data_IF_189121843096
#
_entry.id   IF_189121843096
#
_cell.length_a   1.000
_cell.length_b   1.000
_cell.length_c   1.000
_cell.angle_alpha   90.00
_cell.angle_beta   90.00
_cell.angle_gamma   90.00
#
_symmetry.space_group_name_H-M   'P 1'
#
loop_
_entity.id
_entity.type
_entity.pdbx_description
1 polymer ?
#
# COMPACT_ATOMS: atom_id res chain seq x y z
N UNK A 1 13.92 20.82 38.04
CA UNK A 1 12.53 19.58 37.65
C UNK A 1 11.77 19.57 36.86
N UNK A 2 11.18 20.76 36.44
CA UNK A 2 10.24 20.35 34.74
C UNK A 2 11.19 20.26 33.87
N UNK A 3 12.64 20.57 33.78
CA UNK A 3 13.13 19.86 32.07
C UNK A 3 13.68 18.33 32.15
N UNK A 4 13.36 17.58 33.37
CA UNK A 4 13.59 15.98 33.11
C UNK A 4 12.09 15.59 33.09
N UNK A 5 11.38 16.29 33.33
CA UNK A 5 9.65 15.74 33.07
C UNK A 5 9.83 15.90 31.53
N UNK A 6 10.57 16.55 30.73
CA UNK A 6 10.10 16.96 29.72
C UNK A 6 11.14 15.81 28.64
N UNK A 7 12.41 15.30 29.27
CA UNK A 7 13.61 14.44 28.79
C UNK A 7 12.60 12.87 29.47
N UNK A 8 12.36 12.64 30.11
CA UNK A 8 11.28 11.45 30.46
C UNK A 8 10.48 11.33 29.13
N UNK A 9 9.47 12.10 29.23
CA UNK A 9 8.38 12.18 28.06
C UNK A 9 9.13 12.04 26.36
N UNK A 10 9.91 13.00 26.28
CA UNK A 10 10.64 13.10 24.88
C UNK A 10 11.23 11.32 24.91
N UNK A 11 11.79 10.59 25.77
CA UNK A 11 12.43 9.13 25.71
C UNK A 11 11.31 8.20 25.82
N UNK A 12 9.74 8.26 25.97
CA UNK A 12 8.91 7.58 26.00
C UNK A 12 8.47 7.39 24.72
N UNK A 13 8.44 8.38 23.69
CA UNK A 13 8.15 8.52 22.37
C UNK A 13 9.12 7.82 21.76
N UNK A 14 10.29 7.46 21.85
CA UNK A 14 11.26 6.92 20.78
C UNK A 14 10.75 5.07 21.00
N UNK A 15 10.14 4.47 21.93
CA UNK A 15 9.69 3.39 22.28
C UNK A 15 8.94 2.54 21.64
N UNK A 16 7.78 3.73 20.97
CA UNK A 16 6.76 3.09 20.65
C UNK A 16 6.72 2.91 18.96
N UNK A 17 8.23 3.11 18.64
CA UNK A 17 8.37 2.96 16.95
C UNK A 17 9.33 1.53 16.83
N UNK A 18 9.40 1.17 18.17
CA UNK A 18 10.31 -0.32 17.48
C UNK A 18 9.43 -1.39 17.90
N UNK A 19 8.35 -1.93 17.58
CA UNK A 19 7.72 -3.28 17.59
C UNK A 19 7.80 -3.25 15.63
N UNK A 20 8.48 -3.81 15.18
CA UNK A 20 8.66 -4.81 13.99
C UNK A 20 9.00 -5.58 13.93
N UNK A 21 8.21 -6.94 14.30
CA UNK A 21 8.90 -8.64 13.69
C UNK A 21 9.77 -8.65 12.69
N UNK A 22 11.21 -8.47 13.11
CA UNK A 22 12.17 -8.57 11.64
C UNK A 22 12.72 -10.06 12.25
N UNK A 23 11.58 -11.21 12.37
CA UNK A 23 12.22 -12.25 12.25
C UNK A 23 12.88 -13.14 11.59
N UNK A 24 12.92 -12.96 10.94
CA UNK A 24 14.23 -13.80 9.82
C UNK A 24 14.57 -13.41 8.41
N UNK A 25 14.13 -11.77 8.44
CA UNK A 25 14.42 -10.98 7.07
C UNK A 25 15.99 -10.88 6.87
N UNK A 26 16.20 -10.86 5.68
CA UNK A 26 17.67 -10.16 5.50
C UNK A 26 16.97 -8.63 5.40
N UNK A 27 18.65 -7.98 5.83
CA UNK A 27 18.64 -6.62 6.55
C UNK A 27 18.08 -5.80 5.25
N UNK A 28 18.28 -5.91 3.59
CA UNK A 28 17.74 -5.41 2.46
C UNK A 28 16.48 -5.52 1.94
N UNK A 29 16.03 -6.61 2.53
CA UNK A 29 14.27 -7.05 1.72
C UNK A 29 13.49 -6.17 2.80
N UNK A 30 12.69 -5.48 1.98
CA UNK A 30 11.46 -4.70 2.22
C UNK A 30 10.42 -5.97 3.62
N UNK A 31 10.19 -5.22 4.51
CA UNK A 31 9.02 -5.94 5.36
C UNK A 31 7.68 -6.66 4.44
N UNK A 32 7.33 -7.79 5.00
CA UNK A 32 6.09 -8.35 4.59
C UNK A 32 4.67 -6.83 4.29
N UNK A 33 4.90 -6.42 5.68
CA UNK A 33 3.64 -5.70 5.82
C UNK A 33 3.92 -4.09 4.39
N UNK A 34 5.04 -3.83 4.60
CA UNK A 34 5.66 -2.96 3.69
C UNK A 34 5.39 -3.26 2.01
N UNK A 35 6.04 -4.42 2.02
CA UNK A 35 5.77 -5.15 0.43
C UNK A 35 3.88 -4.84 0.14
N UNK A 36 3.24 -5.61 1.25
CA UNK A 36 1.82 -5.73 0.77
C UNK A 36 1.41 -4.38 0.23
N UNK A 37 1.51 -3.64 0.90
CA UNK A 37 1.09 -2.21 0.84
C UNK A 37 1.91 -1.48 -0.26
N UNK A 38 3.28 -1.66 -0.57
CA UNK A 38 3.54 -1.30 -2.21
C UNK A 38 3.11 -2.33 -3.03
N UNK A 39 2.89 -3.75 -3.59
CA UNK A 39 2.17 -4.21 -4.13
C UNK A 39 0.65 -3.88 -4.43
N UNK A 40 0.07 -3.66 -3.68
CA UNK A 40 -1.17 -2.94 -3.61
C UNK A 40 -1.09 -1.45 -4.48
N UNK A 41 -0.34 -0.33 -4.02
CA UNK A 41 -0.57 1.13 -5.02
C UNK A 41 0.01 0.49 -6.27
N UNK A 42 1.15 -0.43 -6.74
CA UNK A 42 1.68 -0.67 -7.68
C UNK A 42 0.93 -1.54 -8.42
N UNK A 43 -0.08 -2.22 -8.21
CA UNK A 43 -1.37 -2.58 -8.66
C UNK A 43 -2.06 -1.41 -9.18
N UNK A 44 -2.63 -0.84 -8.39
CA UNK A 44 -3.84 0.29 -8.30
C UNK A 44 -2.98 1.26 -9.61
N UNK A 45 -1.79 1.56 -9.52
CA UNK A 45 -1.44 2.15 -10.47
C UNK A 45 -1.38 1.64 -11.80
N UNK A 46 -0.98 0.50 -12.09
CA UNK A 46 -1.51 -0.08 -12.68
C UNK A 46 -2.17 -0.37 -13.78
N UNK A 47 -3.76 -0.23 -13.24
CA UNK A 47 -4.80 -0.30 -13.29
C UNK A 47 -5.25 1.14 -13.75
N UNK A 48 -4.51 2.49 -13.12
CA UNK A 48 -4.66 3.79 -13.60
C UNK A 48 -4.27 3.65 -14.85
N UNK A 49 -2.84 3.31 -14.98
CA UNK A 49 -2.06 3.33 -16.28
C UNK A 49 -2.89 3.09 -17.64
N UNK A 50 -3.21 1.73 -17.03
CA UNK A 50 -4.32 0.77 -18.44
C UNK A 50 -5.62 1.79 -19.12
N UNK A 51 -5.89 2.07 -17.65
CA UNK A 51 -7.01 2.64 -17.96
C UNK A 51 -7.23 4.04 -18.94
N UNK A 52 -6.37 4.98 -18.33
CA UNK A 52 -6.80 6.15 -18.55
C UNK A 52 -5.46 6.55 -18.38
N UNK A 53 -4.42 6.06 -19.34
CA UNK A 53 -2.92 6.78 -19.87
C UNK A 53 -2.80 5.90 -21.04
N UNK A 54 -2.00 5.16 -20.81
CA UNK A 54 -1.92 4.07 -22.18
C UNK A 54 -2.65 3.94 -23.10
N UNK A 55 -3.87 3.70 -22.90
CA UNK A 55 -4.62 4.19 -24.45
C UNK A 55 -4.76 4.97 -25.74
N UNK A 56 -3.47 6.45 -24.90
CA UNK A 56 -3.96 7.34 -25.79
C UNK A 56 -2.23 6.96 -26.67
N UNK A 57 -2.76 7.02 -28.59
CA UNK A 57 -2.19 6.81 -29.10
C UNK A 57 -0.62 7.89 -29.07
N UNK A 58 -1.04 9.43 -28.44
CA UNK A 58 0.25 9.58 -28.58
C UNK A 58 1.34 10.06 -27.45
N UNK A 59 0.66 8.93 -26.41
CA UNK A 59 1.48 8.81 -24.96
C UNK A 59 3.29 8.08 -25.44
N UNK A 60 4.42 7.88 -24.52
CA UNK A 60 5.76 7.24 -24.62
C UNK A 60 5.14 6.61 -23.21
N UNK A 61 4.54 5.15 -23.67
CA UNK A 61 4.06 4.20 -22.55
C UNK A 61 5.27 3.91 -21.64
N UNK A 62 6.60 4.14 -21.90
CA UNK A 62 7.26 3.30 -20.85
C UNK A 62 7.77 4.69 -20.28
N UNK A 63 7.84 5.97 -20.30
CA UNK A 63 8.22 7.13 -19.89
C UNK A 63 6.76 7.15 -19.43
N UNK A 64 5.62 6.73 -18.98
CA UNK A 64 4.36 7.32 -18.69
C UNK A 64 4.49 6.31 -17.81
N UNK A 65 4.47 4.98 -17.69
CA UNK A 65 5.10 3.80 -16.77
C UNK A 65 5.94 4.35 -15.69
N UNK A 66 6.97 4.63 -16.04
CA UNK A 66 8.00 5.12 -15.08
C UNK A 66 7.72 6.01 -14.37
N UNK A 67 7.23 7.12 -14.71
CA UNK A 67 6.82 8.46 -13.97
C UNK A 67 5.88 8.00 -12.82
N UNK A 68 4.61 7.14 -13.66
CA UNK A 68 3.67 6.93 -12.32
C UNK A 68 4.39 5.38 -11.53
N UNK A 69 4.85 4.60 -11.43
CA UNK A 69 5.42 3.87 -10.86
C UNK A 69 6.47 4.67 -9.73
N UNK A 70 7.37 5.21 -10.51
CA UNK A 70 8.42 6.17 -9.81
C UNK A 70 7.61 6.78 -8.12
N UNK A 71 6.66 7.36 -8.53
CA UNK A 71 5.44 8.25 -7.77
C UNK A 71 5.32 6.92 -6.53
N UNK A 72 5.29 5.92 -6.57
CA UNK A 72 4.81 4.69 -5.89
C UNK A 72 6.35 4.41 -4.76
N UNK A 73 7.20 4.57 -5.92
CA UNK A 73 8.72 4.02 -5.03
C UNK A 73 8.84 5.61 -4.02
N UNK A 74 8.83 6.99 -3.96
CA UNK A 74 8.74 7.86 -3.55
C UNK A 74 7.83 7.98 -2.62
N UNK A 75 6.67 7.46 -2.53
CA UNK A 75 5.50 7.95 -0.94
C UNK A 75 6.16 6.50 -0.38
N UNK A 76 6.30 5.56 -0.97
CA UNK A 76 7.16 4.61 0.28
C UNK A 76 8.71 4.75 0.53
N UNK A 77 9.43 5.70 0.23
CA UNK A 77 10.79 5.83 0.29
C UNK A 77 11.93 4.84 0.09
N UNK A 78 11.48 4.10 -1.14
CA UNK A 78 12.21 3.21 -1.70
C UNK A 78 12.84 3.68 -2.89
N UNK A 79 14.01 2.78 -3.00
CA UNK A 79 14.26 2.58 -4.78
C UNK A 79 13.54 1.32 -5.31
N UNK A 80 13.93 1.68 -6.86
CA UNK A 80 13.47 0.76 -7.40
C UNK A 80 14.11 -0.94 -7.17
N UNK A 81 15.29 -0.58 -7.16
CA UNK A 81 16.21 -1.85 -6.79
C UNK A 81 15.81 -2.61 -5.52
N UNK A 82 15.93 -2.11 -5.09
CA UNK A 82 15.03 -2.70 -2.86
C UNK A 82 13.75 -2.66 -3.48
N UNK A 83 13.22 -2.68 -4.32
CA UNK A 83 11.74 -2.73 -4.49
C UNK A 83 11.76 -4.34 -5.37
N UNK A 84 12.66 -4.24 -6.40
CA UNK A 84 13.21 -5.21 -7.30
C UNK A 84 13.73 -6.48 -6.75
N UNK A 85 14.54 -6.42 -5.74
CA UNK A 85 15.37 -7.00 -4.89
C UNK A 85 14.26 -7.79 -4.04
N UNK A 86 13.43 -6.95 -3.45
CA UNK A 86 12.63 -7.76 -2.06
C UNK A 86 11.18 -8.57 -2.56
N UNK A 87 10.93 -7.79 -4.14
CA UNK A 87 10.15 -8.55 -4.77
C UNK A 87 10.66 -10.37 -5.33
N UNK A 88 11.52 -10.15 -5.56
CA UNK A 88 12.69 -11.41 -6.07
C UNK A 88 12.51 -12.09 -4.70
N UNK A 89 13.21 -11.27 -3.95
CA UNK A 89 13.13 -12.60 -2.68
C UNK A 89 11.73 -13.30 -2.18
N UNK A 90 10.87 -12.58 -2.44
CA UNK A 90 9.43 -13.00 -2.34
C UNK A 90 9.04 -14.52 -2.69
N UNK A 91 9.04 -14.01 -4.51
CA UNK A 91 8.70 -14.60 -5.44
C UNK A 91 9.52 -16.11 -5.09
N UNK A 92 10.46 -16.19 -4.55
CA UNK A 92 11.47 -17.50 -4.34
C UNK A 92 10.95 -18.09 -3.19
N UNK A 93 10.17 -17.38 -2.02
CA UNK A 93 9.50 -17.85 -0.98
C UNK A 93 8.30 -17.52 -0.54
N UNK A 94 7.25 -19.09 -1.42
CA UNK A 94 6.00 -18.63 -1.71
C UNK A 94 5.23 -18.58 -0.29
N UNK A 95 5.85 -19.76 0.98
CA UNK A 95 5.07 -18.86 2.38
C UNK A 95 5.25 -18.17 2.76
N UNK A 96 6.65 -17.13 2.45
CA UNK A 96 6.40 -15.62 2.82
C UNK A 96 5.17 -15.29 1.51
N UNK A 97 5.05 -15.16 0.58
CA UNK A 97 4.73 -14.81 -0.56
C UNK A 97 3.17 -14.72 -0.15
N UNK A 98 2.75 -15.87 0.14
CA UNK A 98 1.05 -16.65 0.32
C UNK A 98 0.41 -15.81 1.06
N UNK A 99 0.95 -14.81 2.09
CA UNK A 99 -0.18 -14.07 3.13
C UNK A 99 -0.11 -12.59 2.70
N UNK A 100 0.99 -12.28 1.77
CA UNK A 100 0.82 -11.17 0.74
C UNK A 100 -0.32 -11.11 -0.11
N UNK A 101 0.01 -12.25 -0.97
CA UNK A 101 -1.92 -12.20 -2.10
C UNK A 101 -2.65 -12.16 -1.27
N UNK A 102 -3.18 -13.19 -0.33
CA UNK A 102 -3.76 -13.51 0.99
C UNK A 102 -4.48 -12.28 1.01
N UNK A 103 -3.90 -11.06 1.87
CA UNK A 103 -4.04 -9.96 2.11
C UNK A 103 -4.60 -8.75 0.61
N UNK A 104 -3.86 -8.94 -0.78
CA UNK A 104 -3.99 -8.08 -1.57
C UNK A 104 -5.72 -8.72 -2.06
N UNK A 105 -6.14 -9.79 -1.96
CA UNK A 105 -7.66 -10.43 -2.52
C UNK A 105 -8.17 -9.84 -1.69
N UNK A 106 -8.52 -10.14 -0.30
CA UNK A 106 -9.37 -10.08 0.77
C UNK A 106 -9.71 -8.07 0.79
N UNK A 107 -8.57 -7.46 0.44
CA UNK A 107 -8.16 -5.71 0.01
C UNK A 107 -9.48 -5.14 -1.06
N UNK A 108 -9.02 -6.42 -1.96
CA UNK A 108 -9.56 -6.21 -3.40
C UNK A 108 -11.08 -6.75 -3.32
N UNK A 109 -11.43 -7.71 -2.64
CA UNK A 109 -12.84 -8.32 -2.56
C UNK A 109 -13.49 -7.13 -1.68
N UNK A 110 -13.49 -6.58 -0.68
CA UNK A 110 -13.83 -5.22 0.25
C UNK A 110 -14.17 -3.92 -0.70
N UNK A 111 -12.85 -3.66 -1.57
CA UNK A 111 -12.83 -2.28 -2.36
C UNK A 111 -14.19 -2.65 -3.42
N UNK A 112 -14.48 -4.08 -3.88
CA UNK A 112 -15.46 -4.01 -4.50
C UNK A 112 -16.77 -4.30 -4.49
N UNK A 113 -17.14 -4.87 -3.17
CA UNK A 113 -18.39 -4.66 -1.85
C UNK A 113 -18.41 -3.36 -2.10
N UNK A 114 -17.61 -2.46 -0.88
CA UNK A 114 -17.75 -1.28 -0.97
C UNK A 114 -18.13 -0.60 -2.69
N UNK A 115 -18.12 -0.79 -3.20
CA UNK A 115 -18.68 -0.15 -4.74
C UNK A 115 -20.08 -0.05 -5.01
N UNK A 116 -19.97 -1.43 -4.82
CA UNK A 116 -21.41 -2.07 -4.93
C UNK A 116 -22.55 -1.50 -4.38
N UNK A 117 -22.08 -1.55 -3.03
CA UNK A 117 -23.15 -0.54 -1.63
C UNK A 117 -23.10 0.61 -2.41
N UNK A 118 -22.36 1.53 -2.35
CA UNK A 118 -22.59 2.47 -2.84
C UNK A 118 -23.50 3.08 -3.96
N UNK A 119 -23.46 2.06 -4.80
CA UNK A 119 -24.10 1.97 -6.14
C UNK A 119 -25.68 1.53 -6.04
N UNK A 120 -25.83 0.91 -4.30
CA UNK A 120 -26.51 0.24 -4.26
C UNK A 120 -27.33 1.38 -3.64
N UNK A 121 -27.21 2.37 -2.74
CA UNK A 121 -27.20 3.69 -2.28
C UNK A 121 -27.61 4.52 -3.38
N UNK A 122 -26.94 4.69 -4.37
CA UNK A 122 -27.35 5.22 -4.89
C UNK A 122 -28.95 5.63 -6.07
N UNK A 123 -28.62 4.20 -6.33
CA UNK A 123 -30.15 3.73 -6.69
C UNK A 123 -31.07 3.24 -5.88
N UNK A 124 -31.22 3.15 -4.69
CA UNK A 124 -32.22 3.34 -3.76
C UNK A 124 -31.69 4.38 -2.69
N UNK A 125 -31.80 5.40 -2.64
CA UNK A 125 -31.68 6.22 -1.45
C UNK A 125 -32.32 6.25 -0.39
N UNK A 126 -32.01 5.65 0.75
CA UNK A 126 -32.60 5.76 2.19
C UNK A 126 -33.48 7.17 2.04
N UNK A 127 -34.93 7.04 2.53
CA UNK A 127 -35.83 8.16 2.53
C UNK A 127 -35.01 9.08 3.65
N UNK A 128 -34.93 10.43 3.01
CA UNK A 128 -34.50 11.00 3.99
C UNK A 128 -35.29 11.82 5.67
N UNK A 129 -36.40 10.73 5.64
CA UNK A 129 -37.40 11.24 6.47
C UNK A 129 -36.77 11.51 8.68
N UNK A 130 -36.45 12.45 8.57
CA UNK A 130 -36.37 12.46 10.13
C UNK A 130 -37.35 12.10 10.82
N UNK A 131 -37.25 11.41 11.18
CA UNK A 131 -38.00 11.00 12.80
C UNK A 131 -38.20 12.48 13.42
N UNK A 132 -39.08 12.54 13.61
CA UNK A 132 -39.32 14.31 14.70
C UNK A 132 -39.78 13.75 16.03
#
# INVERSE_FOLDING_TARGET
>A
MRKILFLFFSLSIILILSCRDKKGLPADILPQDKMRDILWDMISASQYLNLYVLPKDSVDKLAASAKVYGRVFQVYKISKDQFDKSYSYYREHDVLLEPILDSLSKRQAYSIERLQKRDDTLRNPKPFFREK
#
